data_IF_935589709590
#
_entry.id   IF_935589709590
#
_cell.length_a   1.000
_cell.length_b   1.000
_cell.length_c   1.000
_cell.angle_alpha   90.00
_cell.angle_beta   90.00
_cell.angle_gamma   90.00
#
_symmetry.space_group_name_H-M   'P 1'
#
loop_
_entity.id
_entity.type
_entity.pdbx_description
1 polymer ?
#
# COMPACT_ATOMS: atom_id res chain seq x y z
N UNK A 1 -16.10 25.87 -41.40
CA UNK A 1 -16.22 26.17 -39.95
C UNK A 1 -16.39 24.35 -39.24
N UNK A 2 -16.51 23.28 -40.12
CA UNK A 2 -16.30 22.02 -39.09
C UNK A 2 -14.69 21.45 -38.74
N UNK A 3 -14.12 21.53 -39.46
CA UNK A 3 -12.61 21.18 -39.48
C UNK A 3 -11.96 21.83 -38.62
N UNK A 4 -12.58 23.20 -38.02
CA UNK A 4 -11.56 24.03 -37.20
C UNK A 4 -12.36 23.00 -35.78
N UNK A 5 -13.32 22.74 -35.62
CA UNK A 5 -14.02 22.22 -34.65
C UNK A 5 -13.16 20.98 -34.49
N UNK A 6 -13.53 19.87 -35.04
CA UNK A 6 -12.09 18.67 -34.66
C UNK A 6 -10.68 19.12 -34.77
N UNK A 7 -10.21 19.96 -35.22
CA UNK A 7 -8.82 20.24 -34.86
C UNK A 7 -8.71 20.69 -33.46
N UNK A 8 -9.62 21.30 -32.83
CA UNK A 8 -9.84 21.86 -30.82
C UNK A 8 -9.88 20.44 -30.78
N UNK A 9 -10.88 19.33 -30.98
CA UNK A 9 -11.13 18.41 -30.03
C UNK A 9 -10.31 17.32 -30.00
N UNK A 10 -9.59 17.41 -31.11
CA UNK A 10 -8.24 16.66 -31.26
C UNK A 10 -6.74 17.42 -29.93
N UNK A 11 -7.08 18.53 -30.27
CA UNK A 11 -5.98 19.07 -28.73
C UNK A 11 -6.33 18.87 -27.40
N UNK A 12 -7.65 18.78 -27.26
CA UNK A 12 -8.87 18.23 -25.72
C UNK A 12 -7.96 16.72 -25.06
N UNK A 13 -8.34 16.28 -26.57
CA UNK A 13 -7.74 14.21 -25.77
C UNK A 13 -6.49 14.39 -25.85
N UNK A 14 -5.58 14.97 -26.67
CA UNK A 14 -4.40 14.70 -26.29
C UNK A 14 -3.89 15.20 -25.15
N UNK A 15 -4.64 16.56 -24.41
CA UNK A 15 -3.59 16.92 -22.98
C UNK A 15 -4.23 16.39 -21.73
N UNK A 16 -5.48 15.79 -22.37
CA UNK A 16 -5.91 14.58 -20.95
C UNK A 16 -5.45 13.56 -20.73
N UNK A 17 -4.45 13.08 -21.34
CA UNK A 17 -3.46 11.78 -21.70
C UNK A 17 -1.98 11.79 -20.26
N UNK A 18 -1.83 12.47 -19.56
CA UNK A 18 -0.42 12.40 -18.65
C UNK A 18 -0.78 12.82 -17.50
N UNK A 19 -1.58 12.07 -17.09
CA UNK A 19 -1.45 11.71 -15.32
C UNK A 19 -0.79 10.55 -15.22
N UNK A 20 1.20 11.25 -14.91
CA UNK A 20 2.00 10.29 -14.66
C UNK A 20 1.53 9.51 -13.15
N UNK A 21 0.82 8.31 -13.07
CA UNK A 21 0.67 8.07 -11.82
C UNK A 21 1.64 7.63 -10.97
N UNK A 22 2.19 8.90 -10.34
CA UNK A 22 3.67 8.41 -9.63
C UNK A 22 3.35 7.44 -8.09
N UNK A 23 3.74 6.33 -8.51
CA UNK A 23 3.55 5.52 -7.14
C UNK A 23 4.17 5.39 -6.05
N UNK A 24 3.85 6.87 -5.02
CA UNK A 24 4.09 7.55 -4.55
C UNK A 24 4.29 6.37 -3.05
N UNK A 25 5.54 4.95 -3.23
CA UNK A 25 6.12 4.46 -2.35
C UNK A 25 6.90 4.59 -1.45
N UNK A 26 6.62 4.93 0.24
CA UNK A 26 7.26 5.43 1.10
C UNK A 26 8.00 4.19 1.42
N UNK A 27 9.53 4.40 2.01
CA UNK A 27 9.94 3.19 2.74
C UNK A 27 10.04 3.59 4.26
N UNK A 28 10.08 2.20 4.74
CA UNK A 28 10.27 2.61 6.52
C UNK A 28 11.00 1.88 7.10
N UNK A 29 11.59 2.25 7.46
CA UNK A 29 12.94 1.32 8.22
C UNK A 29 12.11 0.34 9.59
N UNK A 30 12.24 -0.85 9.89
CA UNK A 30 11.97 -1.34 10.98
C UNK A 30 12.98 -2.30 11.61
N UNK A 31 12.68 -2.44 13.01
CA UNK A 31 13.39 -3.51 13.81
C UNK A 31 12.75 -4.54 14.41
N UNK A 32 12.98 -5.40 14.71
CA UNK A 32 12.57 -6.63 15.74
C UNK A 32 10.72 -6.47 15.08
N UNK A 33 10.57 -7.45 13.99
CA UNK A 33 9.29 -7.32 13.53
C UNK A 33 8.95 -9.02 13.72
N UNK A 34 7.70 -9.10 13.44
CA UNK A 34 6.45 -10.08 13.42
C UNK A 34 5.29 -9.79 12.35
N UNK A 35 4.83 -10.88 11.83
CA UNK A 35 4.13 -11.57 10.97
C UNK A 35 2.89 -11.97 11.21
N UNK A 36 1.53 -11.73 11.33
CA UNK A 36 0.22 -12.60 12.05
C UNK A 36 -1.24 -11.49 11.05
N UNK A 37 -1.97 -12.15 11.68
CA UNK A 37 -2.74 -11.59 11.21
C UNK A 37 -3.38 -10.17 11.41
N UNK A 38 -4.16 -9.43 10.78
CA UNK A 38 -4.44 -8.18 11.13
C UNK A 38 -5.23 -7.54 11.88
N UNK A 39 -4.88 -6.81 12.85
CA UNK A 39 -4.89 -6.50 13.86
C UNK A 39 -5.90 -5.09 13.21
N UNK A 40 -6.83 -4.81 12.79
CA UNK A 40 -7.01 -2.94 12.57
C UNK A 40 -8.83 -3.66 11.96
N UNK A 41 -9.59 -2.81 12.48
CA UNK A 41 -10.92 -2.82 12.64
C UNK A 41 -11.21 -2.87 10.27
N UNK A 42 -12.78 -3.68 10.75
CA UNK A 42 -13.56 -3.96 8.82
C UNK A 42 -13.63 -2.27 8.70
N UNK A 43 -13.93 -1.51 9.25
CA UNK A 43 -14.27 0.04 8.33
C UNK A 43 -12.85 0.54 7.69
N UNK A 44 -11.82 0.28 8.47
CA UNK A 44 -10.82 0.80 7.98
C UNK A 44 -10.18 -0.32 7.02
N UNK A 45 -10.40 -1.59 6.94
CA UNK A 45 -10.17 -2.44 5.39
C UNK A 45 -11.06 -2.15 4.61
N UNK A 46 -12.04 -1.92 4.60
CA UNK A 46 -12.95 -1.52 3.63
C UNK A 46 -12.16 0.00 3.06
N UNK A 47 -12.02 0.92 4.18
CA UNK A 47 -10.97 1.98 3.68
C UNK A 47 -10.08 2.21 2.67
N UNK A 48 -8.99 0.74 2.75
CA UNK A 48 -8.12 0.05 2.56
C UNK A 48 -8.38 -0.06 0.73
N UNK A 49 -9.51 -0.97 0.67
CA UNK A 49 -9.63 -1.82 -0.21
C UNK A 49 -10.06 -0.99 -1.59
N UNK A 50 -11.16 0.32 -1.15
CA UNK A 50 -11.74 1.22 -1.59
C UNK A 50 -10.46 2.01 -2.66
N UNK A 51 -9.33 2.56 -1.22
CA UNK A 51 -8.39 3.35 -1.81
C UNK A 51 -7.49 2.38 -2.79
N UNK A 52 -7.13 1.48 -2.21
CA UNK A 52 -5.99 1.17 -3.06
C UNK A 52 -6.86 0.17 -4.28
N UNK A 53 -7.78 -0.07 -4.37
CA UNK A 53 -8.82 -1.00 -5.46
C UNK A 53 -8.17 -2.31 -5.84
N UNK A 54 -7.92 -2.41 -4.09
CA UNK A 54 -7.78 -4.21 -4.27
C UNK A 54 -9.10 -4.87 -3.53
N UNK A 55 -8.83 -6.55 -3.62
CA UNK A 55 -10.14 -7.31 -2.54
C UNK A 55 -9.62 -6.94 -0.91
N UNK A 56 -10.79 -6.67 -0.58
CA UNK A 56 -10.61 -7.32 1.24
C UNK A 56 -9.84 -8.64 1.16
N UNK A 57 -10.14 -9.74 1.09
CA UNK A 57 -9.18 -10.86 1.16
C UNK A 57 -8.08 -11.08 0.89
N UNK A 58 -7.70 -9.51 0.30
CA UNK A 58 -6.07 -9.98 0.18
C UNK A 58 -5.66 -8.87 1.35
N UNK A 59 -6.20 -7.98 2.00
CA UNK A 59 -6.06 -7.71 3.51
C UNK A 59 -6.48 -8.14 4.91
N UNK A 60 -6.00 -9.09 5.00
CA UNK A 60 -5.75 -10.48 5.84
C UNK A 60 -4.69 -10.44 7.27
N UNK A 61 -3.91 -9.99 6.62
CA UNK A 61 -2.37 -9.81 7.56
C UNK A 61 -1.81 -8.93 7.45
N UNK A 62 -0.90 -8.34 8.67
CA UNK A 62 -0.27 -7.11 8.72
C UNK A 62 1.54 -7.85 8.99
N UNK A 63 2.47 -6.85 8.97
CA UNK A 63 3.56 -6.67 9.77
C UNK A 63 3.64 -5.71 11.12
N UNK A 64 3.88 -6.14 12.15
CA UNK A 64 3.70 -5.85 13.35
C UNK A 64 5.34 -5.31 14.22
N UNK A 65 5.15 -3.95 13.56
CA UNK A 65 7.20 -4.24 14.15
C UNK A 65 6.91 -3.32 15.62
N UNK A 66 7.41 -4.43 16.46
CA UNK A 66 7.28 -4.35 18.26
C UNK A 66 8.50 -3.63 18.61
N UNK A 67 8.82 -2.72 18.10
CA UNK A 67 9.53 -1.78 18.64
C UNK A 67 9.18 -0.46 18.52
N UNK A 68 7.93 0.09 17.37
CA UNK A 68 6.82 0.58 17.42
C UNK A 68 5.59 0.67 17.77
N UNK A 69 5.31 -0.81 18.18
CA UNK A 69 4.04 -0.55 18.38
C UNK A 69 2.99 -0.48 17.72
N UNK A 70 3.47 -1.23 16.38
CA UNK A 70 2.55 -0.48 15.08
C UNK A 70 2.30 -1.93 14.05
N UNK A 71 0.85 -1.83 13.82
CA UNK A 71 0.70 -2.77 12.51
C UNK A 71 0.58 -2.25 11.12
N UNK A 72 1.18 -2.58 10.09
CA UNK A 72 1.43 -2.22 9.10
C UNK A 72 0.18 -3.38 8.26
N UNK A 73 -0.58 -3.00 7.66
CA UNK A 73 -1.36 -3.99 7.07
C UNK A 73 -1.11 -4.54 5.27
N UNK A 74 -0.91 -5.49 5.16
CA UNK A 74 -0.20 -5.76 4.10
C UNK A 74 -1.39 -6.06 3.22
N UNK A 75 -1.05 -6.24 1.41
CA UNK A 75 -1.24 -7.05 0.53
C UNK A 75 -0.84 -8.15 0.15
N UNK A 76 -1.64 -8.93 0.93
CA UNK A 76 -1.26 -10.85 0.92
C UNK A 76 -0.61 -11.15 -0.85
N UNK A 77 -1.37 -10.08 -2.07
CA UNK A 77 -1.16 -10.26 -3.19
C UNK A 77 0.36 -10.42 -3.92
N UNK A 78 0.90 -9.50 -2.94
CA UNK A 78 2.10 -8.77 -3.41
C UNK A 78 3.37 -8.40 -2.12
N UNK A 79 2.89 -8.99 -1.14
CA UNK A 79 3.85 -9.10 0.10
C UNK A 79 4.99 -10.29 -0.28
N UNK A 80 5.98 -10.07 -0.33
CA UNK A 80 7.74 -11.05 -0.36
C UNK A 80 7.28 -11.27 1.17
N UNK A 81 6.99 -12.71 1.24
CA UNK A 81 7.13 -13.25 2.86
C UNK A 81 8.49 -14.20 2.81
N UNK A 82 9.80 -13.90 2.08
CA UNK A 82 11.40 -14.32 2.57
C UNK A 82 11.70 -14.28 3.55
N UNK A 83 11.52 -13.35 4.34
CA UNK A 83 11.33 -12.68 5.28
C UNK A 83 11.10 -14.06 6.46
N UNK A 84 9.52 -14.45 6.37
CA UNK A 84 8.99 -15.27 6.83
C UNK A 84 8.90 -16.83 6.65
N UNK A 85 9.94 -17.67 6.00
CA UNK A 85 9.82 -18.88 5.39
C UNK A 85 10.00 -19.95 6.81
N UNK A 86 10.84 -19.34 7.93
CA UNK A 86 11.76 -20.14 8.64
C UNK A 86 11.14 -20.85 9.61
N UNK A 87 9.46 -20.50 9.67
CA UNK A 87 9.11 -21.05 10.73
C UNK A 87 9.00 -19.99 12.16
N UNK A 88 9.68 -18.72 12.01
CA UNK A 88 9.73 -17.62 13.13
C UNK A 88 8.99 -16.77 12.58
N UNK A 89 7.84 -16.61 13.49
CA UNK A 89 6.93 -15.56 13.67
C UNK A 89 7.29 -14.40 14.22
N UNK A 90 8.53 -13.81 14.42
CA UNK A 90 8.91 -12.54 14.88
C UNK A 90 10.71 -13.18 14.57
N UNK A 91 11.25 -11.59 14.11
CA UNK A 91 12.07 -11.59 13.29
C UNK A 91 13.39 -10.53 13.66
N UNK A 92 14.13 -10.87 14.61
CA UNK A 92 15.38 -9.95 15.39
C UNK A 92 16.59 -9.16 14.11
N UNK A 93 15.84 -8.51 13.18
CA UNK A 93 17.00 -7.73 12.51
C UNK A 93 16.10 -6.48 11.76
N UNK A 94 17.04 -6.01 11.13
CA UNK A 94 16.76 -4.47 10.55
C UNK A 94 15.69 -4.81 8.72
N UNK A 95 14.90 -4.10 8.67
CA UNK A 95 14.48 -4.65 7.44
C UNK A 95 13.72 -3.25 6.99
N UNK A 96 13.92 -2.86 5.52
CA UNK A 96 12.65 -1.69 4.67
C UNK A 96 11.70 -2.30 4.38
N UNK A 97 10.50 -1.53 4.92
CA UNK A 97 9.30 -1.97 4.13
C UNK A 97 9.17 -0.57 3.38
N UNK A 98 8.55 -1.26 2.39
CA UNK A 98 7.91 -0.57 0.95
C UNK A 98 6.27 -0.47 1.43
N UNK A 99 5.78 1.20 1.31
CA UNK A 99 4.52 1.49 1.81
C UNK A 99 4.14 2.23 0.92
N UNK A 100 2.74 2.59 1.15
CA UNK A 100 2.00 3.40 0.72
C UNK A 100 0.77 4.07 1.68
N UNK A 101 1.19 5.25 1.98
CA UNK A 101 0.57 5.82 2.82
C UNK A 101 -0.69 6.42 2.86
N UNK A 102 -1.85 6.51 3.10
CA UNK A 102 -3.27 6.59 3.66
C UNK A 102 -3.82 7.46 4.41
N UNK A 103 -5.23 7.81 4.63
CA UNK A 103 -5.28 8.77 5.65
C UNK A 103 -6.62 7.99 6.11
N UNK A 104 -6.89 7.58 8.09
CA UNK A 104 -8.07 7.50 7.91
C UNK A 104 -8.17 7.78 9.43
N UNK A 105 -9.45 8.45 9.21
CA UNK A 105 -9.93 9.41 10.48
C UNK A 105 -8.92 10.59 10.87
N UNK A 106 -8.09 11.19 9.95
CA UNK A 106 -6.98 12.44 9.73
C UNK A 106 -5.86 11.64 10.13
N UNK A 107 -5.18 10.58 10.10
CA UNK A 107 -4.29 9.89 10.83
C UNK A 107 -3.54 9.53 9.45
N UNK A 108 -2.52 9.61 9.18
CA UNK A 108 -1.76 9.13 8.21
C UNK A 108 -1.05 7.76 8.77
N UNK A 109 -1.40 6.84 7.97
CA UNK A 109 -0.94 5.63 8.04
C UNK A 109 -0.41 5.15 6.83
N UNK A 110 -0.57 3.94 6.79
CA UNK A 110 0.83 2.89 5.89
C UNK A 110 0.06 1.46 5.89
N UNK A 111 0.42 1.13 4.55
CA UNK A 111 -0.28 0.20 3.55
C UNK A 111 0.81 -0.52 2.92
N UNK A 112 1.51 -1.71 3.21
CA UNK A 112 2.78 -2.52 2.93
C UNK A 112 2.54 -3.78 1.70
N UNK A 113 3.50 -3.41 0.81
CA UNK A 113 3.46 -3.93 -0.43
C UNK A 113 4.47 -5.12 -0.35
N UNK A 114 5.67 -4.69 0.41
CA UNK A 114 6.98 -5.34 0.34
C UNK A 114 8.19 -4.86 1.57
N UNK A 115 8.80 -6.43 1.88
CA UNK A 115 10.00 -6.10 3.09
C UNK A 115 11.40 -6.45 2.19
N UNK A 116 12.16 -5.92 2.23
CA UNK A 116 13.85 -5.93 1.87
C UNK A 116 14.77 -5.47 3.21
#
# INVERSE_FOLDING_TARGET
MKKTFYLLLLIFISCSLKQNKTSNFETINIENFSYGKLGISYEEIDSIASIFKISKKKITSSVYDTSLKKNFPINDNTFNYIFFDDNTKEITKKATLYVKPYFYKGEKKYFAYKIE
#
